data_IF_198971499377
#
_entry.id   IF_198971499377
#
_cell.length_a   1.000
_cell.length_b   1.000
_cell.length_c   1.000
_cell.angle_alpha   90.00
_cell.angle_beta   90.00
_cell.angle_gamma   90.00
#
_symmetry.space_group_name_H-M   'P 1'
#
loop_
_entity.id
_entity.type
_entity.pdbx_description
1 polymer ?
#
# COMPACT_ATOMS: atom_id res chain seq x y z
N UNK A 1 -19.04 -8.79 -103.92
CA UNK A 1 -18.00 -10.12 -103.50
C UNK A 1 -16.86 -9.35 -102.96
N UNK A 2 -16.75 -8.61 -101.70
CA UNK A 2 -16.53 -9.80 -100.17
C UNK A 2 -15.38 -9.20 -100.12
N UNK A 3 -14.59 -7.80 -99.57
CA UNK A 3 -13.53 -7.73 -98.99
C UNK A 3 -13.67 -8.19 -97.38
N UNK A 4 -13.16 -9.42 -97.26
CA UNK A 4 -12.74 -9.86 -95.97
C UNK A 4 -11.11 -9.59 -95.90
N UNK A 5 -11.11 -8.46 -95.48
CA UNK A 5 -9.13 -7.84 -95.05
C UNK A 5 -9.17 -8.55 -93.48
N UNK A 6 -8.55 -9.92 -93.65
CA UNK A 6 -8.19 -10.53 -92.27
C UNK A 6 -7.70 -9.20 -91.19
N UNK A 7 -7.80 -8.75 -90.40
CA UNK A 7 -8.03 -7.86 -89.18
C UNK A 7 -7.30 -8.53 -87.86
N UNK A 8 -7.13 -10.37 -88.66
CA UNK A 8 -7.06 -10.95 -87.42
C UNK A 8 -4.90 -10.87 -86.85
N UNK A 9 -4.15 -10.61 -87.36
CA UNK A 9 -2.80 -10.03 -86.81
C UNK A 9 -2.71 -9.70 -85.77
N UNK A 10 -3.44 -8.16 -85.72
CA UNK A 10 -3.02 -7.12 -84.37
C UNK A 10 -3.93 -7.65 -82.99
N UNK A 11 -5.05 -8.30 -83.34
CA UNK A 11 -5.80 -9.06 -82.37
C UNK A 11 -4.89 -10.30 -81.70
N UNK A 12 -4.23 -11.28 -82.46
CA UNK A 12 -3.70 -12.51 -81.68
C UNK A 12 -2.19 -11.36 -80.99
N UNK A 13 -1.65 -10.62 -81.57
CA UNK A 13 -0.46 -9.84 -81.13
C UNK A 13 -0.99 -9.24 -79.42
N UNK A 14 -2.34 -8.62 -79.47
CA UNK A 14 -2.92 -8.19 -78.26
C UNK A 14 -3.44 -9.10 -77.05
N UNK A 15 -4.14 -10.27 -77.12
CA UNK A 15 -4.26 -11.21 -76.74
C UNK A 15 -2.65 -11.78 -76.14
N UNK A 16 -1.83 -11.81 -77.15
CA UNK A 16 -0.48 -12.73 -76.27
C UNK A 16 0.34 -11.64 -75.62
N UNK A 17 -0.55 -10.25 -75.65
CA UNK A 17 0.57 -9.45 -74.37
C UNK A 17 -0.22 -9.27 -73.67
N UNK A 18 -1.40 -9.41 -73.43
CA UNK A 18 -2.83 -9.19 -72.84
C UNK A 18 -2.43 -10.49 -71.60
N UNK A 19 -2.00 -12.20 -72.15
CA UNK A 19 -1.91 -13.37 -70.93
C UNK A 19 -0.74 -12.97 -70.38
N UNK A 20 0.33 -12.53 -71.55
CA UNK A 20 1.80 -12.58 -70.95
C UNK A 20 1.62 -11.39 -69.67
N UNK A 21 0.56 -10.27 -69.45
CA UNK A 21 0.55 -9.43 -68.54
C UNK A 21 -0.24 -10.08 -67.63
N UNK A 22 -0.94 -11.42 -67.81
CA UNK A 22 -2.05 -11.50 -66.56
C UNK A 22 -1.24 -13.06 -66.13
N UNK A 23 -0.38 -13.46 -66.64
CA UNK A 23 0.47 -14.64 -65.67
C UNK A 23 1.94 -14.19 -65.27
N UNK A 24 1.50 -12.82 -65.26
CA UNK A 24 3.23 -12.09 -64.51
C UNK A 24 2.33 -11.40 -63.33
N UNK A 25 0.92 -10.96 -63.51
CA UNK A 25 0.02 -10.33 -62.53
C UNK A 25 -0.06 -11.38 -61.22
N UNK A 26 -0.25 -13.15 -62.43
CA UNK A 26 -0.89 -14.19 -61.29
C UNK A 26 0.80 -14.42 -60.47
N UNK A 27 1.76 -14.88 -61.12
CA UNK A 27 2.71 -14.86 -60.29
C UNK A 27 3.51 -13.96 -59.49
N UNK A 28 3.22 -12.48 -59.62
CA UNK A 28 3.28 -11.66 -58.54
C UNK A 28 2.29 -12.17 -57.27
N UNK A 29 1.30 -12.42 -57.53
CA UNK A 29 0.66 -13.00 -56.79
C UNK A 29 0.44 -14.15 -55.59
N UNK A 30 0.66 -15.02 -56.46
CA UNK A 30 1.60 -15.95 -56.01
C UNK A 30 2.55 -16.02 -55.04
N UNK A 31 3.36 -14.97 -55.66
CA UNK A 31 4.55 -14.69 -55.17
C UNK A 31 4.53 -14.15 -53.43
N UNK A 32 3.70 -13.19 -53.63
CA UNK A 32 2.84 -12.41 -52.19
C UNK A 32 2.57 -13.23 -51.39
N UNK A 33 1.22 -14.09 -51.81
CA UNK A 33 0.27 -15.50 -51.18
C UNK A 33 1.83 -15.92 -50.42
N UNK A 34 2.34 -16.59 -51.20
CA UNK A 34 3.17 -17.58 -50.49
C UNK A 34 4.44 -16.83 -49.88
N UNK A 35 4.95 -15.92 -49.63
CA UNK A 35 6.12 -15.40 -48.63
C UNK A 35 4.95 -14.44 -47.60
N UNK A 36 4.08 -13.30 -47.87
CA UNK A 36 3.79 -12.14 -46.74
C UNK A 36 2.50 -13.23 -46.28
N UNK A 37 2.01 -13.88 -46.57
CA UNK A 37 0.60 -14.04 -45.96
C UNK A 37 1.35 -14.77 -44.42
N UNK A 38 2.18 -15.80 -45.29
CA UNK A 38 2.60 -16.84 -43.60
C UNK A 38 3.87 -15.70 -43.10
N UNK A 39 4.57 -14.88 -43.19
CA UNK A 39 5.06 -13.92 -42.68
C UNK A 39 4.45 -12.87 -41.65
N UNK A 40 2.94 -12.37 -42.21
CA UNK A 40 2.33 -11.91 -41.46
C UNK A 40 1.11 -12.83 -40.74
N UNK A 41 1.08 -14.09 -41.04
CA UNK A 41 0.73 -15.14 -40.22
C UNK A 41 1.05 -15.50 -38.90
N UNK A 42 2.76 -15.64 -39.04
CA UNK A 42 3.47 -16.21 -37.86
C UNK A 42 3.51 -14.57 -37.03
N UNK A 43 3.75 -13.90 -37.40
CA UNK A 43 4.18 -12.62 -36.54
C UNK A 43 3.01 -12.05 -35.64
N UNK A 44 2.03 -12.34 -35.93
CA UNK A 44 0.42 -12.38 -35.45
C UNK A 44 0.35 -12.98 -34.73
N UNK A 45 0.57 -14.31 -34.98
CA UNK A 45 1.03 -15.49 -34.45
C UNK A 45 1.89 -15.21 -32.65
N UNK A 46 2.98 -15.08 -32.96
CA UNK A 46 3.77 -14.37 -31.98
C UNK A 46 3.79 -13.50 -31.12
N UNK A 47 2.97 -12.29 -31.71
CA UNK A 47 2.93 -11.24 -30.93
C UNK A 47 1.24 -11.58 -30.00
N UNK A 48 -0.12 -12.36 -30.71
CA UNK A 48 -0.61 -13.19 -29.53
C UNK A 48 -0.25 -14.10 -28.71
N UNK A 49 1.10 -14.99 -28.75
CA UNK A 49 1.23 -15.59 -27.81
C UNK A 49 2.37 -14.67 -26.84
N UNK A 50 2.66 -13.45 -27.00
CA UNK A 50 2.83 -12.76 -26.07
C UNK A 50 2.25 -11.36 -25.10
N UNK A 51 1.28 -11.37 -25.87
CA UNK A 51 -0.07 -10.53 -25.16
C UNK A 51 -0.04 -11.55 -24.35
N UNK A 52 -0.55 -12.66 -24.44
CA UNK A 52 -0.98 -14.31 -23.95
C UNK A 52 0.01 -14.36 -22.38
N UNK A 53 1.15 -14.13 -22.53
CA UNK A 53 1.92 -14.28 -21.55
C UNK A 53 2.43 -13.26 -20.54
N UNK A 54 1.80 -12.05 -21.18
CA UNK A 54 1.55 -10.90 -20.66
C UNK A 54 0.40 -10.50 -19.91
N UNK A 55 -0.39 -10.73 -20.21
CA UNK A 55 -1.83 -11.06 -19.72
C UNK A 55 -1.59 -11.81 -18.11
N UNK A 56 -0.91 -13.45 -18.42
CA UNK A 56 -0.40 -14.18 -16.96
C UNK A 56 0.19 -13.05 -15.91
N UNK A 57 1.05 -12.49 -16.34
CA UNK A 57 2.32 -11.62 -15.49
C UNK A 57 1.10 -10.61 -14.93
N UNK A 58 0.70 -9.87 -15.58
CA UNK A 58 -0.03 -9.26 -15.03
C UNK A 58 -1.37 -9.44 -13.97
N UNK A 59 -1.76 -10.67 -14.67
CA UNK A 59 -2.80 -11.44 -13.07
C UNK A 59 -1.80 -11.59 -12.16
N UNK A 60 -1.00 -12.46 -12.22
CA UNK A 60 0.06 -12.56 -11.20
C UNK A 60 0.39 -11.56 -10.64
N UNK A 61 1.24 -10.27 -10.98
CA UNK A 61 1.30 -9.54 -10.30
C UNK A 61 0.27 -8.55 -9.32
N UNK A 62 -1.36 -8.36 -9.77
CA UNK A 62 -2.46 -8.47 -9.45
C UNK A 62 -2.47 -8.79 -8.09
N UNK A 63 -2.26 -10.75 -8.61
CA UNK A 63 -2.62 -11.58 -7.01
C UNK A 63 -1.81 -10.94 -6.04
N UNK A 64 -0.50 -10.63 -6.27
CA UNK A 64 0.86 -9.99 -5.08
C UNK A 64 0.56 -8.97 -4.70
N UNK A 65 0.34 -7.72 -5.24
CA UNK A 65 -0.50 -6.82 -4.70
C UNK A 65 -1.81 -7.39 -3.63
N UNK A 66 -2.43 -7.81 -3.79
CA UNK A 66 -3.23 -8.04 -3.01
C UNK A 66 -3.02 -9.01 -2.02
N UNK A 67 -2.25 -10.00 -1.54
CA UNK A 67 -1.36 -10.42 -0.48
C UNK A 67 -0.98 -9.22 -0.03
N UNK A 68 0.78 -8.32 -0.71
CA UNK A 68 0.89 -7.48 0.13
C UNK A 68 -0.24 -6.51 0.73
N UNK A 69 -1.18 -6.53 0.08
CA UNK A 69 -2.03 -5.28 1.08
C UNK A 69 -3.00 -5.72 2.10
N UNK A 70 -3.37 -7.27 2.04
CA UNK A 70 -3.57 -8.03 2.95
C UNK A 70 -2.40 -7.95 4.35
N UNK A 71 -1.04 -8.47 4.18
CA UNK A 71 -0.12 -8.05 4.94
C UNK A 71 -0.38 -7.35 5.71
N UNK A 72 -0.16 -5.88 4.65
CA UNK A 72 -0.08 -4.86 5.04
C UNK A 72 -1.02 -4.52 6.35
N UNK A 73 -2.38 -4.46 5.88
CA UNK A 73 -3.56 -4.05 6.86
C UNK A 73 -3.89 -5.16 8.39
N UNK A 74 -2.91 -6.76 7.93
CA UNK A 74 -2.45 -7.02 9.26
C UNK A 74 -2.02 -7.05 10.18
N UNK A 75 -0.54 -6.03 9.43
CA UNK A 75 0.26 -5.15 10.18
C UNK A 75 -0.39 -4.10 10.98
N UNK A 76 -0.79 -2.92 9.69
CA UNK A 76 -1.27 -2.05 10.47
C UNK A 76 -2.11 -2.22 12.02
N UNK A 77 -3.48 -3.22 11.84
CA UNK A 77 -4.18 -3.88 13.02
C UNK A 77 -3.17 -4.67 14.22
N UNK A 78 -2.37 -5.10 14.14
CA UNK A 78 -1.42 -5.33 15.20
C UNK A 78 -0.11 -4.14 15.61
N UNK A 79 0.06 -3.07 14.95
CA UNK A 79 1.11 -2.03 15.35
C UNK A 79 -0.67 -0.65 15.91
N UNK A 80 -1.88 -0.64 16.08
CA UNK A 80 -2.80 -0.05 16.44
C UNK A 80 -2.95 -0.81 17.77
N UNK A 81 -3.20 -2.30 17.65
CA UNK A 81 -3.73 -3.11 19.19
C UNK A 81 -2.20 -2.77 20.06
N UNK A 82 -1.06 -2.91 19.39
CA UNK A 82 0.40 -2.53 20.28
C UNK A 82 0.17 -1.37 20.80
N UNK A 83 0.23 -0.11 19.99
CA UNK A 83 -0.15 1.45 20.74
C UNK A 83 -1.51 1.88 21.89
N UNK A 84 -2.34 1.11 21.26
CA UNK A 84 -3.41 1.25 22.55
C UNK A 84 -3.16 0.47 23.49
N UNK A 85 -2.67 -0.89 23.64
CA UNK A 85 -2.02 -1.63 24.90
C UNK A 85 -0.87 -0.85 25.77
N UNK A 86 -0.10 -0.40 24.75
CA UNK A 86 1.06 0.44 25.61
C UNK A 86 0.88 1.66 26.21
N UNK A 87 0.03 2.65 25.24
CA UNK A 87 -1.01 3.71 25.86
C UNK A 87 -1.46 3.52 27.59
N UNK A 88 -2.46 1.92 26.90
CA UNK A 88 -3.36 2.23 28.75
C UNK A 88 -2.12 1.51 29.74
N UNK A 89 -1.22 1.08 29.35
CA UNK A 89 -0.50 0.25 30.41
C UNK A 89 0.42 2.00 30.91
N UNK A 90 0.64 2.88 30.27
CA UNK A 90 1.26 3.72 30.71
C UNK A 90 1.09 4.86 31.17
N UNK A 91 -0.55 5.13 30.45
CA UNK A 91 -1.74 6.08 31.68
C UNK A 91 -2.01 5.44 33.22
N UNK A 92 -2.00 3.88 32.94
CA UNK A 92 -2.70 3.26 33.72
C UNK A 92 -1.49 3.48 35.58
N UNK A 93 0.12 3.40 34.73
CA UNK A 93 1.33 3.81 35.49
C UNK A 93 1.00 4.85 35.61
N UNK A 94 1.09 5.73 35.38
CA UNK A 94 1.01 7.17 35.65
C UNK A 94 -0.21 7.43 36.59
N UNK A 95 -1.25 7.37 36.17
CA UNK A 95 -1.81 7.41 37.42
C UNK A 95 -1.41 6.40 38.59
N UNK A 96 -1.46 5.65 38.77
CA UNK A 96 -0.34 5.13 40.55
C UNK A 96 0.56 5.96 40.89
N UNK A 97 1.40 6.56 39.64
CA UNK A 97 2.26 7.32 40.33
C UNK A 97 2.15 8.64 40.73
N UNK A 98 0.85 9.10 40.18
CA UNK A 98 0.74 10.00 40.53
C UNK A 98 -0.64 10.23 42.21
N UNK A 99 -1.28 9.35 42.26
CA UNK A 99 -1.59 8.87 43.27
C UNK A 99 -0.86 8.61 44.53
N UNK A 100 0.41 8.11 44.35
CA UNK A 100 1.60 7.53 45.14
C UNK A 100 2.28 9.22 45.75
N UNK A 101 2.31 9.86 44.86
CA UNK A 101 2.79 10.90 44.93
C UNK A 101 1.72 11.83 46.04
N UNK A 102 0.83 12.20 45.74
CA UNK A 102 -0.49 12.47 46.33
C UNK A 102 -0.48 12.42 47.78
N UNK A 103 -0.49 10.89 48.17
CA UNK A 103 -0.51 9.80 49.46
C UNK A 103 0.75 10.38 50.09
N UNK A 104 2.15 10.44 49.69
CA UNK A 104 3.32 10.83 50.47
C UNK A 104 3.38 12.15 50.53
N UNK A 105 2.90 13.03 49.87
CA UNK A 105 2.84 14.57 50.08
C UNK A 105 2.19 14.31 50.93
N UNK A 106 0.80 14.09 51.61
CA UNK A 106 -0.33 14.47 52.71
C UNK A 106 0.49 13.95 54.05
N UNK A 107 1.05 13.18 53.74
CA UNK A 107 1.96 12.32 55.28
C UNK A 107 3.50 13.32 55.83
N UNK A 108 4.16 13.52 54.48
CA UNK A 108 4.90 14.92 55.19
C UNK A 108 4.50 16.24 55.49
N UNK A 109 3.61 16.25 54.93
CA UNK A 109 2.69 17.98 55.27
C UNK A 109 1.99 17.58 56.33
N UNK A 110 1.68 16.29 57.38
CA UNK A 110 1.26 16.63 58.03
C UNK A 110 2.62 16.18 59.42
N UNK A 111 3.85 15.91 59.15
CA UNK A 111 4.96 16.07 59.72
C UNK A 111 5.83 17.43 59.81
N UNK A 112 5.75 17.45 58.76
CA UNK A 112 6.07 18.96 58.44
C UNK A 112 5.38 20.36 59.05
N UNK A 113 4.24 20.01 59.82
CA UNK A 113 3.08 20.71 59.72
C UNK A 113 3.38 22.32 60.04
N UNK A 114 4.55 22.98 59.68
CA UNK A 114 4.55 24.70 59.78
C UNK A 114 4.64 25.27 59.10
N UNK A 115 3.53 25.96 58.89
CA UNK A 115 3.43 26.99 57.96
C UNK A 115 4.92 27.45 57.93
N UNK A 116 5.45 28.07 56.63
CA UNK A 116 5.82 28.82 56.44
C UNK A 116 5.71 29.76 54.92
N UNK A 117 4.86 30.64 55.10
CA UNK A 117 4.51 31.65 53.68
C UNK A 117 5.67 31.74 52.89
N UNK A 118 5.86 30.90 51.87
CA UNK A 118 6.52 30.65 50.92
C UNK A 118 5.76 30.86 49.60
N UNK A 119 6.11 32.26 48.98
CA UNK A 119 5.41 32.56 47.46
C UNK A 119 5.65 31.54 46.69
N UNK A 120 4.76 31.40 45.53
CA UNK A 120 4.57 30.62 44.39
C UNK A 120 5.87 31.06 43.50
N UNK A 121 6.64 30.75 43.53
CA UNK A 121 7.66 31.05 41.99
C UNK A 121 8.11 29.58 41.57
N UNK A 122 7.95 29.26 40.31
CA UNK A 122 8.92 28.12 39.68
C UNK A 122 9.26 26.83 39.67
N UNK A 123 7.60 26.15 40.01
CA UNK A 123 7.11 24.58 40.10
C UNK A 123 6.77 24.48 38.74
N UNK A 124 6.60 24.75 37.47
CA UNK A 124 6.69 24.85 36.19
C UNK A 124 7.76 23.70 34.77
N UNK A 125 8.39 23.02 35.11
CA UNK A 125 9.31 22.33 35.11
C UNK A 125 9.81 20.96 34.81
N UNK A 126 8.15 20.23 35.14
CA UNK A 126 8.18 18.47 35.21
C UNK A 126 6.29 18.20 34.48
N UNK A 127 6.24 19.19 34.42
CA UNK A 127 5.18 18.99 33.06
C UNK A 127 4.88 18.19 32.07
N UNK A 128 5.28 16.71 31.89
CA UNK A 128 5.79 16.22 30.57
C UNK A 128 5.03 15.98 29.86
N UNK A 129 4.40 16.40 28.61
CA UNK A 129 3.81 17.05 28.03
C UNK A 129 3.00 15.99 27.25
N UNK A 130 1.87 15.65 27.75
CA UNK A 130 1.03 14.53 27.29
C UNK A 130 1.33 14.49 26.24
N UNK A 131 1.67 12.98 25.08
CA UNK A 131 1.55 13.17 23.72
C UNK A 131 0.10 13.64 23.26
N UNK A 132 0.08 14.14 22.45
CA UNK A 132 -1.03 14.82 21.65
C UNK A 132 -1.47 14.05 20.69
N UNK A 133 -2.25 13.23 20.48
CA UNK A 133 -2.83 11.94 20.01
C UNK A 133 -3.21 10.70 20.35
N UNK A 134 -3.35 10.98 21.55
CA UNK A 134 -3.69 9.50 22.09
C UNK A 134 -5.39 9.73 23.09
N UNK A 135 -6.10 10.45 22.10
CA UNK A 135 -7.39 11.04 22.98
C UNK A 135 -8.59 9.97 21.76
N UNK A 136 -8.74 8.46 22.93
CA UNK A 136 -9.73 8.02 22.60
C UNK A 136 -11.16 7.85 21.76
N UNK A 137 -10.69 6.77 21.02
CA UNK A 137 -12.35 5.96 20.37
C UNK A 137 -12.09 5.26 21.08
N UNK A 138 -13.04 5.19 22.26
CA UNK A 138 -13.40 4.47 23.52
C UNK A 138 -14.54 3.68 23.04
N UNK A 139 -14.04 2.10 22.76
CA UNK A 139 -14.64 1.53 22.01
C UNK A 139 -15.44 0.99 23.09
N UNK A 140 -17.00 0.63 23.02
CA UNK A 140 -18.13 0.78 23.68
C UNK A 140 -18.09 -1.10 24.13
N UNK A 141 -17.28 -1.51 24.84
CA UNK A 141 -17.02 -2.91 24.96
C UNK A 141 -17.72 -3.28 26.18
N UNK A 142 -19.51 -3.62 26.27
CA UNK A 142 -19.83 -4.08 27.53
C UNK A 142 -18.71 -4.90 28.45
N UNK A 143 -18.27 -4.72 29.34
CA UNK A 143 -17.61 -5.57 30.47
C UNK A 143 -18.77 -6.35 31.14
N UNK A 144 -18.66 -8.06 30.56
CA UNK A 144 -19.26 -9.17 31.06
C UNK A 144 -18.48 -9.06 32.79
N UNK A 145 -19.40 -9.35 33.70
CA UNK A 145 -19.05 -9.36 35.05
C UNK A 145 -18.44 -10.99 35.36
N UNK A 146 -17.39 -10.98 35.48
CA UNK A 146 -16.65 -12.07 36.28
C UNK A 146 -16.52 -11.94 37.22
N UNK A 147 -17.15 -12.30 38.43
CA UNK A 147 -16.35 -12.41 38.98
C UNK A 147 -15.66 -13.29 39.93
N UNK A 148 -14.32 -13.22 39.68
CA UNK A 148 -12.87 -13.66 40.18
C UNK A 148 -12.93 -14.11 41.45
N UNK A 149 -12.31 -15.64 42.17
CA UNK A 149 -12.45 -15.24 43.48
C UNK A 149 -10.79 -14.36 44.04
N UNK A 150 -11.10 -13.46 45.06
CA UNK A 150 -10.16 -12.90 45.71
C UNK A 150 -9.13 -13.85 46.62
N UNK A 151 -8.22 -14.83 45.97
CA UNK A 151 -7.23 -15.30 46.22
C UNK A 151 -6.04 -13.99 46.75
N UNK A 152 -6.14 -13.94 48.85
CA UNK A 152 -5.20 -13.01 49.19
C UNK A 152 -3.84 -13.22 48.65
N UNK A 153 -3.25 -13.32 47.46
CA UNK A 153 -1.78 -13.40 46.88
C UNK A 153 -0.70 -11.90 47.74
N UNK A 154 0.02 -12.54 48.45
CA UNK A 154 1.03 -11.37 48.93
C UNK A 154 1.47 -10.76 47.60
N UNK A 155 1.30 -9.47 47.41
CA UNK A 155 0.84 -8.51 46.50
C UNK A 155 2.09 -7.90 46.44
N UNK A 156 3.38 -8.58 46.07
CA UNK A 156 4.60 -7.85 45.70
C UNK A 156 4.27 -5.93 45.72
N UNK A 157 4.44 -5.01 46.08
CA UNK A 157 4.25 -3.78 46.08
C UNK A 157 5.15 -3.38 45.58
N UNK A 158 5.05 -3.07 43.69
CA UNK A 158 6.28 -2.81 42.87
C UNK A 158 6.87 -0.96 44.06
N UNK A 159 8.37 -1.15 44.47
CA UNK A 159 8.79 0.27 44.55
C UNK A 159 8.52 1.18 43.64
N UNK A 160 8.99 2.48 44.15
CA UNK A 160 8.80 3.56 43.39
C UNK A 160 9.72 3.31 42.12
N UNK A 161 10.96 3.25 42.20
CA UNK A 161 11.96 2.90 41.19
C UNK A 161 12.28 2.47 40.08
N UNK A 162 10.67 1.09 40.56
CA UNK A 162 10.65 -0.04 39.62
C UNK A 162 9.18 0.52 39.00
N UNK A 163 8.43 1.28 39.75
CA UNK A 163 7.26 2.12 38.81
C UNK A 163 7.85 3.20 38.01
N UNK A 164 9.11 3.96 38.73
CA UNK A 164 9.36 5.03 37.48
C UNK A 164 10.11 4.08 36.53
N UNK A 165 10.86 3.29 36.26
CA UNK A 165 11.18 2.68 35.03
C UNK A 165 10.69 1.60 34.34
N UNK A 166 9.17 1.43 34.83
CA UNK A 166 8.25 0.84 33.97
C UNK A 166 7.46 1.82 33.11
N UNK A 167 7.50 3.12 33.71
CA UNK A 167 7.08 4.03 33.11
C UNK A 167 8.08 4.93 31.58
N UNK A 168 9.00 4.97 32.32
CA UNK A 168 10.30 5.56 31.38
C UNK A 168 10.73 4.59 29.81
N UNK A 169 10.09 2.79 30.18
CA UNK A 169 10.50 1.76 29.62
C UNK A 169 8.99 2.22 28.38
N UNK A 170 7.90 2.00 29.17
CA UNK A 170 6.62 2.04 28.47
C UNK A 170 6.60 3.56 27.49
N UNK A 171 7.12 4.60 28.04
CA UNK A 171 6.69 6.27 27.56
C UNK A 171 7.60 5.59 26.08
N UNK A 172 9.22 5.31 26.50
CA UNK A 172 9.94 4.95 25.23
C UNK A 172 9.61 4.07 24.10
N UNK A 173 8.75 2.91 24.65
CA UNK A 173 7.96 1.71 23.95
C UNK A 173 6.89 2.64 22.72
N UNK A 174 6.24 3.63 23.82
CA UNK A 174 5.13 4.29 22.50
C UNK A 174 5.83 5.03 21.73
N UNK A 175 7.16 6.04 21.90
CA UNK A 175 7.81 6.80 21.28
C UNK A 175 8.20 6.11 20.10
N UNK A 176 9.00 4.72 20.10
CA UNK A 176 9.49 4.09 18.98
C UNK A 176 8.39 3.54 18.24
N UNK A 177 6.91 3.15 18.73
CA UNK A 177 6.16 2.78 17.81
C UNK A 177 5.52 4.21 17.10
N UNK A 178 5.85 5.26 17.14
CA UNK A 178 5.28 6.35 16.55
C UNK A 178 6.21 6.44 15.70
N UNK A 179 7.36 6.89 15.66
CA UNK A 179 8.52 6.77 15.07
C UNK A 179 8.25 5.60 13.77
N UNK A 180 7.98 4.17 14.33
CA UNK A 180 7.99 3.43 13.00
C UNK A 180 6.90 3.06 12.28
N UNK A 181 6.11 3.78 12.95
CA UNK A 181 4.59 4.34 12.19
C UNK A 181 4.63 5.14 10.80
N UNK A 182 5.78 6.51 11.56
CA UNK A 182 5.63 7.81 10.84
C UNK A 182 7.08 6.90 9.64
N UNK A 183 8.10 6.27 9.46
CA UNK A 183 8.53 6.14 8.85
C UNK A 183 8.03 5.04 7.78
N UNK A 184 7.19 4.03 8.17
CA UNK A 184 6.23 3.54 7.31
C UNK A 184 5.09 4.22 6.56
N UNK A 185 5.01 5.29 7.10
CA UNK A 185 4.03 6.00 6.08
C UNK A 185 4.71 7.02 5.49
N UNK A 186 5.92 7.20 5.81
CA UNK A 186 6.61 7.96 4.46
C UNK A 186 7.42 6.93 3.38
N UNK A 187 7.52 5.75 3.90
CA UNK A 187 7.78 4.65 2.53
C UNK A 187 6.96 4.32 1.72
N UNK A 188 5.24 4.32 2.42
CA UNK A 188 4.06 3.93 1.67
C UNK A 188 3.53 5.21 0.74
N UNK A 189 4.00 6.53 1.33
CA UNK A 189 3.53 7.71 0.49
C UNK A 189 4.83 7.75 -0.82
N UNK A 190 6.15 7.17 -0.78
CA UNK A 190 7.04 7.15 -1.34
C UNK A 190 6.64 6.34 -2.91
N UNK A 191 6.27 4.88 -2.39
CA UNK A 191 5.43 3.94 -3.21
C UNK A 191 4.67 4.26 -3.96
N UNK A 192 3.59 4.94 -3.53
CA UNK A 192 2.49 5.85 -3.96
C UNK A 192 3.04 6.59 -5.28
N UNK A 193 3.70 7.27 -4.61
CA UNK A 193 4.55 8.63 -5.49
C UNK A 193 5.18 8.12 -7.14
N UNK A 194 5.93 6.65 -6.50
CA UNK A 194 6.23 5.89 -8.01
C UNK A 194 5.21 5.47 -8.90
N UNK A 195 4.32 4.61 -8.09
CA UNK A 195 3.39 4.06 -8.77
C UNK A 195 2.08 5.15 -9.53
N UNK A 196 1.95 6.27 -9.01
CA UNK A 196 1.35 7.33 -9.64
C UNK A 196 2.33 7.66 -11.07
N UNK A 197 3.30 7.88 -11.28
CA UNK A 197 4.28 8.16 -12.72
C UNK A 197 3.67 6.63 -13.59
N UNK A 198 3.30 5.69 -13.56
CA UNK A 198 2.81 4.53 -14.28
C UNK A 198 1.60 4.73 -14.77
N UNK A 199 0.61 5.06 -13.73
CA UNK A 199 -0.87 5.63 -14.25
C UNK A 199 -1.02 6.31 -15.35
N UNK A 200 -0.05 7.31 -15.41
CA UNK A 200 -0.36 8.25 -16.51
C UNK A 200 -0.27 8.22 -17.60
N UNK A 201 0.54 6.89 -18.13
CA UNK A 201 0.86 6.66 -19.14
C UNK A 201 -0.09 5.76 -20.17
N UNK A 202 -1.22 5.06 -19.12
CA UNK A 202 -2.23 4.03 -19.34
C UNK A 202 -3.11 4.83 -20.01
N UNK A 203 -3.36 6.46 -19.47
CA UNK A 203 -3.83 7.49 -20.50
C UNK A 203 -4.26 7.84 -21.86
N UNK A 204 -2.95 7.09 -22.76
CA UNK A 204 -3.39 7.50 -24.08
C UNK A 204 -4.34 6.86 -24.54
N UNK A 205 -5.54 7.48 -24.21
CA UNK A 205 -6.51 7.34 -25.36
C UNK A 205 -6.39 6.69 -26.51
N UNK A 206 -7.56 5.38 -26.42
CA UNK A 206 -7.90 4.58 -27.54
C UNK A 206 -8.10 5.08 -28.35
N UNK A 207 -7.31 5.98 -29.38
CA UNK A 207 -7.18 6.89 -30.56
C UNK A 207 -7.11 5.77 -31.69
N UNK A 208 -8.58 5.29 -32.05
CA UNK A 208 -8.56 4.23 -32.93
C UNK A 208 -7.96 4.14 -33.93
N UNK A 209 -6.87 3.07 -33.98
CA UNK A 209 -5.91 3.12 -35.30
C UNK A 209 -6.72 3.22 -36.64
N UNK A 210 -8.38 3.01 -36.66
CA UNK A 210 -8.99 3.33 -37.98
C UNK A 210 -9.05 4.00 -38.22
N UNK A 211 -8.62 5.60 -37.93
CA UNK A 211 -8.78 6.74 -38.67
C UNK A 211 -7.39 7.33 -39.53
N UNK A 212 -6.70 5.97 -39.70
CA UNK A 212 -5.65 6.45 -40.82
C UNK A 212 -5.53 5.72 -41.68
#
# INVERSE_FOLDING_TARGET
MSNAESTTPCRDRLVCKLHTVILGLQDRISGLEDTLVPQLSTWLEKKSNTIDDLIVEVLRSKAEITDLKHAVDFGNKIVSGCWEREGEVWHTLAKIQTKRRARNSGLFRRLTGRCRDQKPQDADRCSGDVPEGCEKQASQHQASDVSFPRTKENSATLSNKELDALLAITAQNVRILREDVEDMVTMVQECKRRASGIEEIERVEEGSWRDV
#
